data_IF_535704601634
#
_entry.id   IF_535704601634
#
_cell.length_a   1.000
_cell.length_b   1.000
_cell.length_c   1.000
_cell.angle_alpha   90.00
_cell.angle_beta   90.00
_cell.angle_gamma   90.00
#
_symmetry.space_group_name_H-M   'P 1'
#
loop_
_entity.id
_entity.type
_entity.pdbx_description
1 polymer ?
#
# COMPACT_ATOMS: atom_id res chain seq x y z
N UNK A 1 -13.93 12.97 9.02
CA UNK A 1 -14.02 12.23 10.67
C UNK A 1 -13.20 11.03 10.55
N UNK A 2 -12.73 10.55 11.40
CA UNK A 2 -11.62 9.97 11.59
C UNK A 2 -12.09 9.02 13.21
N UNK A 3 -11.82 7.84 12.88
CA UNK A 3 -12.03 7.15 14.33
C UNK A 3 -10.85 6.83 14.97
N UNK A 4 -10.06 7.19 15.76
CA UNK A 4 -9.17 6.74 16.64
C UNK A 4 -8.79 5.04 16.87
N UNK A 5 -8.12 4.42 16.23
CA UNK A 5 -7.30 3.26 16.84
C UNK A 5 -7.63 3.07 18.83
N UNK A 6 -7.53 1.60 19.09
CA UNK A 6 -8.07 0.86 18.84
C UNK A 6 -9.73 0.94 18.13
N UNK A 7 -10.13 1.12 17.02
CA UNK A 7 -11.20 0.90 15.77
C UNK A 7 -11.89 -0.31 15.23
N UNK A 8 -13.16 -0.58 15.40
CA UNK A 8 -14.09 -1.23 15.56
C UNK A 8 -15.30 -1.47 13.88
N UNK A 9 -15.85 -2.29 13.43
CA UNK A 9 -16.89 -1.76 12.45
C UNK A 9 -17.70 -0.89 13.13
N UNK A 10 -18.53 -0.76 14.45
CA UNK A 10 -19.51 -0.62 15.12
C UNK A 10 -19.32 0.96 15.89
N UNK A 11 -17.81 1.24 15.68
CA UNK A 11 -17.32 2.47 16.76
C UNK A 11 -17.54 3.19 14.78
N UNK A 12 -17.03 2.36 13.77
CA UNK A 12 -17.21 3.10 12.47
C UNK A 12 -18.43 3.51 11.97
N UNK A 13 -19.54 2.92 12.08
CA UNK A 13 -21.02 2.90 12.28
C UNK A 13 -21.29 4.42 12.61
N UNK A 14 -21.34 4.02 13.85
CA UNK A 14 -21.93 5.16 15.16
C UNK A 14 -21.70 6.24 14.66
N UNK A 15 -20.53 6.74 13.96
CA UNK A 15 -19.52 8.33 13.66
C UNK A 15 -19.66 8.46 12.15
N UNK A 16 -20.50 7.26 11.33
CA UNK A 16 -20.98 7.98 9.73
C UNK A 16 -21.66 9.67 9.75
N UNK A 17 -21.37 10.46 8.88
CA UNK A 17 -21.85 11.05 8.57
C UNK A 17 -22.60 11.29 7.59
N UNK A 18 -24.26 11.74 8.13
CA UNK A 18 -24.72 12.26 6.70
C UNK A 18 -25.00 13.42 5.91
N UNK A 19 -24.46 13.06 4.33
CA UNK A 19 -24.57 14.51 3.92
C UNK A 19 -25.92 14.45 3.36
N UNK A 20 -26.77 15.74 3.05
CA UNK A 20 -27.91 16.02 1.93
C UNK A 20 -27.38 15.53 0.85
N UNK A 21 -27.87 14.82 0.02
CA UNK A 21 -28.14 14.38 -1.68
C UNK A 21 -28.14 15.71 -2.74
N UNK A 22 -29.30 16.34 -2.22
CA UNK A 22 -30.10 17.15 -2.84
C UNK A 22 -30.82 16.52 -3.70
N UNK A 23 -31.08 14.94 -3.94
CA UNK A 23 -32.51 14.41 -4.86
C UNK A 23 -32.36 13.41 -4.70
N UNK A 24 -32.38 13.23 -3.64
CA UNK A 24 -33.18 12.04 -2.43
C UNK A 24 -32.50 11.66 -1.37
N UNK A 25 -32.27 10.29 -0.74
CA UNK A 25 -31.48 10.30 0.16
C UNK A 25 -30.46 10.63 0.41
N UNK A 26 -30.18 10.71 2.00
CA UNK A 26 -28.93 11.29 2.53
C UNK A 26 -27.88 10.50 2.04
N UNK A 27 -26.99 10.77 1.89
CA UNK A 27 -25.49 10.07 1.68
C UNK A 27 -24.69 9.62 3.04
N UNK A 28 -24.57 8.74 3.08
CA UNK A 28 -24.08 8.47 4.38
C UNK A 28 -22.24 8.18 4.11
N UNK A 29 -21.52 8.35 4.54
CA UNK A 29 -20.02 8.86 4.67
C UNK A 29 -19.21 8.08 5.91
N UNK A 30 -18.68 6.93 5.61
CA UNK A 30 -18.04 6.27 6.98
C UNK A 30 -17.10 7.11 7.15
N UNK A 31 -16.67 7.17 8.72
CA UNK A 31 -15.29 7.92 8.85
C UNK A 31 -13.99 7.03 8.32
N UNK A 32 -12.80 7.45 8.67
CA UNK A 32 -11.84 6.46 8.13
C UNK A 32 -10.83 6.10 9.85
N UNK A 33 -9.93 5.92 9.88
CA UNK A 33 -9.05 5.32 11.01
C UNK A 33 -8.32 6.35 11.48
N UNK A 34 -7.78 6.57 12.45
CA UNK A 34 -6.47 7.15 12.36
C UNK A 34 -5.96 6.18 14.09
N UNK A 35 -4.18 6.32 13.36
CA UNK A 35 -3.33 5.58 14.55
C UNK A 35 -2.30 7.41 14.48
N UNK A 36 -2.31 6.88 16.01
CA UNK A 36 -1.98 8.51 16.70
C UNK A 36 -1.86 7.78 17.74
N UNK A 37 -0.23 7.80 18.10
CA UNK A 37 0.32 7.51 19.55
C UNK A 37 1.54 8.40 19.56
N UNK A 38 1.27 9.04 20.96
CA UNK A 38 2.84 9.81 21.28
C UNK A 38 3.95 9.84 20.88
N UNK A 39 4.67 8.37 20.89
CA UNK A 39 5.58 8.12 20.67
C UNK A 39 6.30 7.49 19.09
N UNK A 40 4.93 7.41 18.57
CA UNK A 40 4.81 6.98 16.74
C UNK A 40 4.31 8.06 15.42
N UNK A 41 4.97 7.61 14.42
CA UNK A 41 4.19 8.69 13.59
C UNK A 41 3.06 8.45 13.49
N UNK A 42 2.21 9.28 13.50
CA UNK A 42 0.79 9.41 13.24
C UNK A 42 0.39 8.75 11.75
N UNK A 43 -1.02 8.06 11.64
CA UNK A 43 -1.57 7.28 10.30
C UNK A 43 -2.58 7.35 10.20
N UNK A 44 -2.84 7.84 8.70
CA UNK A 44 -4.31 7.83 8.44
C UNK A 44 -4.64 6.12 7.50
N UNK A 45 -5.67 6.33 7.35
CA UNK A 45 -6.23 5.23 6.40
C UNK A 45 -8.00 5.64 6.43
N UNK A 46 -8.80 5.76 4.96
CA UNK A 46 -9.84 5.91 4.41
C UNK A 46 -10.37 5.13 3.44
N UNK A 47 -11.17 4.33 2.85
CA UNK A 47 -11.66 3.02 2.48
C UNK A 47 -11.20 1.84 2.82
N UNK A 48 -10.01 1.72 3.05
CA UNK A 48 -9.40 0.32 3.45
C UNK A 48 -10.01 -0.34 5.24
N UNK A 49 -10.39 0.52 5.97
CA UNK A 49 -11.01 0.32 7.13
C UNK A 49 -12.40 -0.41 6.82
N UNK A 50 -13.22 -0.25 5.57
CA UNK A 50 -14.08 -0.85 5.10
C UNK A 50 -13.72 -2.25 4.85
N UNK A 51 -12.85 -2.31 4.41
CA UNK A 51 -12.30 -3.90 3.63
C UNK A 51 -11.83 -4.50 4.74
N UNK A 52 -11.04 -3.93 5.71
CA UNK A 52 -11.07 -4.71 6.72
C UNK A 52 -12.62 -5.14 6.87
N UNK A 53 -13.66 -4.12 7.82
CA UNK A 53 -14.27 -4.71 8.04
C UNK A 53 -15.67 -5.89 7.44
N UNK A 54 -14.98 -5.82 6.04
CA UNK A 54 -15.82 -6.80 5.34
C UNK A 54 -15.19 -8.33 5.01
N UNK A 55 -13.73 -7.96 5.16
CA UNK A 55 -12.77 -8.87 5.74
C UNK A 55 -13.13 -9.99 6.91
N UNK A 56 -12.88 -9.47 7.97
CA UNK A 56 -13.42 -10.24 9.23
C UNK A 56 -14.91 -10.43 9.19
N UNK A 57 -15.87 -9.75 8.74
CA UNK A 57 -17.32 -10.28 8.48
C UNK A 57 -17.59 -11.39 7.62
N UNK A 58 -16.54 -12.08 6.80
CA UNK A 58 -16.53 -12.70 5.65
C UNK A 58 -15.50 -13.86 6.60
N UNK A 59 -14.98 -13.62 7.87
CA UNK A 59 -13.74 -14.63 7.91
C UNK A 59 -13.88 -14.38 9.52
N UNK A 60 -14.99 -14.59 10.50
CA UNK A 60 -14.34 -14.01 11.87
C UNK A 60 -13.37 -14.77 12.28
N UNK A 61 -12.90 -15.95 12.29
CA UNK A 61 -11.47 -16.74 12.51
C UNK A 61 -10.52 -15.04 12.69
N UNK A 62 -10.37 -14.33 11.84
CA UNK A 62 -9.39 -13.20 11.54
C UNK A 62 -9.59 -12.23 12.63
N UNK A 63 -10.27 -12.22 13.10
CA UNK A 63 -10.95 -11.08 14.24
C UNK A 63 -10.32 -11.66 15.68
N UNK A 64 -9.59 -12.32 15.71
CA UNK A 64 -8.91 -12.79 17.21
C UNK A 64 -7.27 -12.17 17.04
N UNK A 65 -7.06 -12.71 16.15
CA UNK A 65 -5.61 -11.70 16.07
C UNK A 65 -5.18 -12.24 14.51
N UNK A 66 -4.60 -11.17 13.56
CA UNK A 66 -4.57 -11.35 11.91
C UNK A 66 -3.41 -9.94 11.83
N UNK A 67 -2.34 -9.77 10.72
CA UNK A 67 -2.06 -8.83 9.97
C UNK A 67 -2.70 -8.94 8.70
N UNK A 68 -3.84 -7.85 8.21
CA UNK A 68 -3.94 -7.78 7.03
C UNK A 68 -3.13 -6.83 6.17
N UNK A 69 -2.65 -7.30 4.96
CA UNK A 69 -2.03 -6.60 3.72
C UNK A 69 -3.00 -5.79 2.81
N UNK A 70 -3.06 -4.77 2.75
CA UNK A 70 -4.16 -4.24 1.49
C UNK A 70 -3.12 -3.60 0.82
N UNK A 71 -2.65 -3.71 -0.39
CA UNK A 71 -1.85 -3.55 -1.29
C UNK A 71 -2.79 -2.37 -2.51
N UNK A 72 -1.97 -1.21 -2.59
CA UNK A 72 -2.99 -0.20 -3.55
C UNK A 72 -1.51 1.05 -3.62
N UNK A 73 -1.67 1.99 -3.79
CA UNK A 73 -1.11 3.53 -4.69
C UNK A 73 -0.43 3.50 -2.94
N UNK A 74 -0.78 3.42 -2.04
CA UNK A 74 -0.70 3.50 -0.38
C UNK A 74 -0.63 1.82 0.37
N UNK A 75 0.35 1.04 0.70
CA UNK A 75 0.13 -0.34 0.82
C UNK A 75 -0.32 0.13 2.45
N UNK A 76 -1.52 -1.54 2.97
CA UNK A 76 -1.77 -0.66 4.36
C UNK A 76 -1.22 -1.82 5.04
N UNK A 77 -0.67 -2.13 6.17
CA UNK A 77 -0.07 -3.15 7.21
C UNK A 77 -1.12 -2.93 8.72
N UNK A 78 -2.24 -3.60 8.78
CA UNK A 78 -3.31 -3.30 9.72
C UNK A 78 -3.12 -4.75 10.70
N UNK A 79 -3.02 -4.55 12.11
CA UNK A 79 -2.78 -5.45 13.06
C UNK A 79 -4.29 -5.65 13.54
N UNK A 80 -4.68 -6.79 13.61
CA UNK A 80 -6.26 -6.86 14.15
C UNK A 80 -6.07 -7.41 15.10
N UNK A 81 -6.68 -7.42 16.82
CA UNK A 81 -6.79 -8.09 17.93
C UNK A 81 -8.40 -7.69 18.44
N UNK A 82 -9.02 -8.36 18.28
CA UNK A 82 -10.33 -8.41 19.14
C UNK A 82 -11.76 -8.34 18.01
N UNK A 83 -11.19 -8.66 17.03
CA UNK A 83 -12.09 -7.44 15.57
C UNK A 83 -12.07 -6.12 15.65
N UNK A 84 -10.57 -5.59 15.89
CA UNK A 84 -10.20 -4.23 16.26
C UNK A 84 -9.28 -4.19 15.45
N UNK A 85 -9.15 -2.57 14.66
CA UNK A 85 -7.49 -2.67 14.28
C UNK A 85 -6.96 -1.44 15.71
N UNK A 86 -5.78 -2.38 15.88
CA UNK A 86 -5.44 -1.42 16.80
C UNK A 86 -4.25 -1.13 16.20
N UNK A 87 -3.36 -1.41 15.54
CA UNK A 87 -2.50 -0.33 14.86
C UNK A 87 -2.27 -0.75 13.07
N UNK A 88 -1.46 0.25 12.64
CA UNK A 88 -1.48 -0.24 10.90
C UNK A 88 0.03 0.48 10.88
N UNK A 89 0.40 0.57 9.44
CA UNK A 89 1.64 1.21 9.17
C UNK A 89 0.86 1.22 7.38
N UNK A 90 0.90 2.70 7.08
CA UNK A 90 1.48 3.26 5.61
C UNK A 90 2.32 3.24 4.75
N UNK A 91 2.35 2.61 3.80
CA UNK A 91 3.59 2.37 3.19
C UNK A 91 3.40 3.19 1.34
N UNK A 92 4.49 4.11 1.01
CA UNK A 92 4.18 4.37 -0.20
C UNK A 92 4.70 3.77 -1.44
N UNK A 93 4.18 2.59 -1.77
CA UNK A 93 4.19 1.16 -2.74
C UNK A 93 3.66 2.05 -4.27
N UNK A 94 2.48 1.96 -4.73
CA UNK A 94 2.32 2.13 -5.65
C UNK A 94 2.51 3.27 -6.23
N UNK A 95 1.77 4.43 -5.95
CA UNK A 95 2.61 5.39 -5.59
C UNK A 95 4.02 6.06 -6.28
N UNK A 96 5.05 5.52 -5.51
CA UNK A 96 6.59 5.51 -5.36
C UNK A 96 6.77 5.02 -6.79
N UNK A 97 6.13 3.91 -6.99
CA UNK A 97 6.57 3.32 -8.20
C UNK A 97 6.32 3.83 -9.53
N UNK A 98 5.06 4.62 -9.28
CA UNK A 98 4.56 5.40 -10.89
C UNK A 98 5.49 6.62 -10.63
N UNK A 99 5.79 7.36 -9.95
CA UNK A 99 6.52 9.07 -10.01
C UNK A 99 8.00 8.15 -10.50
N UNK A 100 8.17 7.19 -9.32
CA UNK A 100 10.00 7.16 -10.16
C UNK A 100 9.96 6.21 -11.63
N UNK A 101 8.64 5.55 -11.80
CA UNK A 101 8.68 4.84 -13.67
C UNK A 101 8.46 6.06 -14.15
N UNK A 102 7.72 6.95 -13.76
CA UNK A 102 7.21 7.85 -14.95
C UNK A 102 7.74 9.12 -14.89
N UNK A 103 8.17 9.50 -13.89
CA UNK A 103 8.60 11.09 -13.46
C UNK A 103 10.50 11.03 -13.05
N UNK A 104 11.37 10.24 -13.13
CA UNK A 104 12.64 9.93 -12.61
C UNK A 104 13.11 9.65 -14.04
N UNK A 105 14.62 9.52 -13.27
CA UNK A 105 15.56 8.98 -14.30
C UNK A 105 16.23 7.75 -14.67
N UNK A 106 15.13 6.91 -14.01
CA UNK A 106 14.67 5.41 -13.95
C UNK A 106 13.72 4.82 -15.07
N UNK A 107 12.50 5.78 -15.00
CA UNK A 107 11.67 5.21 -16.18
C UNK A 107 12.59 5.87 -17.31
N UNK A 108 13.49 6.48 -18.02
CA UNK A 108 14.04 6.69 -18.97
C UNK A 108 15.01 5.42 -19.64
N UNK A 109 14.96 4.72 -19.08
CA UNK A 109 15.41 2.96 -19.63
C UNK A 109 14.26 2.11 -19.85
N UNK A 110 13.21 2.38 -19.19
CA UNK A 110 12.46 1.74 -19.17
C UNK A 110 11.56 1.49 -20.67
N UNK A 111 10.71 0.71 -21.19
CA UNK A 111 10.03 0.67 -22.26
C UNK A 111 9.20 1.55 -22.23
N UNK A 112 8.43 2.46 -23.49
CA UNK A 112 7.29 3.05 -22.90
C UNK A 112 6.02 2.01 -22.51
N UNK A 113 5.08 2.87 -21.89
CA UNK A 113 3.71 2.11 -21.56
C UNK A 113 2.87 1.31 -22.82
N UNK A 114 2.72 0.68 -23.24
CA UNK A 114 2.29 0.05 -24.24
C UNK A 114 0.89 -0.22 -23.54
N UNK A 115 -0.33 -0.04 -25.08
CA UNK A 115 -1.98 -0.68 -24.34
C UNK A 115 -1.96 -2.17 -24.09
N UNK A 116 -0.98 -2.83 -24.44
CA UNK A 116 -0.85 -4.41 -24.22
C UNK A 116 -0.20 -4.71 -23.03
N UNK A 117 -1.19 -5.28 -21.93
CA UNK A 117 -0.21 -6.01 -20.90
C UNK A 117 1.15 -6.56 -21.78
N UNK A 118 2.00 -6.11 -20.49
CA UNK A 118 2.90 -6.58 -20.43
C UNK A 118 3.15 -8.15 -19.87
N UNK A 119 4.20 -9.11 -20.21
CA UNK A 119 3.94 -10.30 -19.87
C UNK A 119 5.00 -9.63 -18.50
N UNK A 120 4.82 -10.27 -16.97
CA UNK A 120 5.47 -10.16 -15.97
C UNK A 120 6.85 -10.89 -15.85
N UNK A 121 8.30 -10.08 -15.51
CA UNK A 121 9.14 -10.73 -15.17
C UNK A 121 9.16 -11.20 -13.97
N UNK A 122 8.79 -12.49 -13.39
CA UNK A 122 8.92 -12.91 -12.08
C UNK A 122 10.03 -13.34 -11.52
N UNK A 123 11.37 -13.47 -12.24
CA UNK A 123 12.50 -13.56 -11.78
C UNK A 123 12.94 -11.77 -11.49
N UNK A 124 13.07 -11.20 -12.14
CA UNK A 124 13.54 -10.01 -12.23
C UNK A 124 12.57 -9.13 -10.80
N UNK A 125 11.39 -9.36 -10.76
CA UNK A 125 10.70 -9.15 -9.16
C UNK A 125 10.94 -9.31 -8.34
N UNK A 126 11.47 -10.92 -7.93
CA UNK A 126 12.05 -11.72 -7.29
C UNK A 126 12.96 -10.74 -6.87
N UNK A 127 14.08 -10.77 -7.68
CA UNK A 127 15.42 -10.11 -7.61
C UNK A 127 14.87 -8.69 -6.65
N UNK A 128 14.59 -8.19 -7.12
CA UNK A 128 13.88 -6.64 -6.40
C UNK A 128 13.71 -7.11 -4.85
N UNK A 129 12.65 -7.98 -4.47
CA UNK A 129 12.28 -8.45 -3.47
C UNK A 129 13.47 -9.00 -2.63
N UNK A 130 14.32 -9.57 -3.00
CA UNK A 130 15.40 -10.04 -2.17
C UNK A 130 16.27 -9.13 -2.33
N UNK A 131 16.85 -8.32 -2.67
CA UNK A 131 17.38 -7.08 -2.38
C UNK A 131 16.63 -5.82 -1.09
N UNK A 132 15.39 -6.03 -1.19
CA UNK A 132 14.50 -5.34 0.11
C UNK A 132 14.99 -5.93 0.81
N UNK A 133 14.58 -6.92 0.89
CA UNK A 133 14.75 -8.00 2.26
C UNK A 133 15.83 -8.04 2.68
N UNK A 134 17.22 -8.10 2.05
CA UNK A 134 18.34 -7.83 2.70
C UNK A 134 18.71 -6.43 2.94
N UNK A 135 17.90 -5.34 2.84
CA UNK A 135 18.33 -4.23 3.03
C UNK A 135 18.24 -3.98 4.72
N UNK A 136 19.30 -3.11 5.14
CA UNK A 136 19.44 -2.06 5.90
C UNK A 136 19.17 -0.62 5.87
N UNK A 137 18.85 -0.26 7.51
CA UNK A 137 18.39 1.02 7.45
C UNK A 137 19.17 2.04 6.67
N UNK A 138 18.42 2.87 5.60
CA UNK A 138 19.21 3.87 4.74
C UNK A 138 19.61 3.32 3.69
N UNK A 139 19.44 2.03 2.84
CA UNK A 139 19.67 1.35 1.71
C UNK A 139 18.75 1.88 0.52
N UNK A 140 17.58 2.19 0.79
CA UNK A 140 16.78 2.42 0.10
C UNK A 140 16.97 3.22 -1.45
N UNK A 141 17.24 4.64 -0.71
CA UNK A 141 17.83 5.27 -2.01
C UNK A 141 18.66 5.10 -2.72
N UNK A 142 19.56 4.10 -2.23
CA UNK A 142 20.74 3.41 -2.98
C UNK A 142 20.46 1.91 -3.47
N UNK A 143 19.55 1.37 -3.43
CA UNK A 143 18.84 0.38 -3.96
C UNK A 143 17.85 0.53 -5.01
N UNK A 144 16.98 1.99 -4.76
CA UNK A 144 15.85 2.45 -6.08
C UNK A 144 16.98 2.83 -7.28
N UNK A 145 17.99 3.29 -6.97
CA UNK A 145 19.07 3.93 -7.89
C UNK A 145 20.06 2.45 -8.56
N UNK A 146 19.60 1.28 -7.82
CA UNK A 146 20.30 0.14 -8.43
C UNK A 146 19.38 0.04 -9.78
N UNK A 147 18.04 -0.23 -9.92
CA UNK A 147 17.25 -0.10 -11.30
C UNK A 147 17.83 0.23 -12.27
N UNK A 148 18.41 1.57 -11.88
CA UNK A 148 19.05 2.32 -13.25
C UNK A 148 20.46 1.47 -13.48
N UNK A 149 21.36 1.12 -12.84
CA UNK A 149 22.69 0.57 -12.68
C UNK A 149 22.49 -0.57 -13.69
N UNK A 150 21.68 -1.58 -13.15
CA UNK A 150 21.12 -2.68 -13.75
C UNK A 150 21.07 -2.38 -15.06
N UNK A 151 20.35 -1.70 -15.37
CA UNK A 151 19.90 -1.72 -17.13
C UNK A 151 21.27 -1.10 -17.77
N UNK A 152 21.81 0.46 -17.00
CA UNK A 152 22.95 0.53 -17.71
C UNK A 152 24.31 -0.62 -18.11
N UNK A 153 24.30 -1.42 -16.77
CA UNK A 153 25.09 -2.43 -17.11
C UNK A 153 24.70 -3.76 -18.03
N UNK A 154 23.66 -3.52 -18.71
CA UNK A 154 23.15 -4.82 -19.06
C UNK A 154 23.07 -6.12 -18.35
N UNK A 155 22.85 -5.90 -17.23
CA UNK A 155 22.97 -6.79 -16.35
C UNK A 155 21.21 -7.52 -15.96
N UNK A 156 20.50 -6.41 -16.33
CA UNK A 156 19.07 -6.38 -16.49
C UNK A 156 18.60 -5.95 -17.52
N UNK A 157 17.64 -6.88 -18.64
CA UNK A 157 16.91 -6.73 -19.44
C UNK A 157 16.54 -4.55 -19.02
N UNK A 158 16.04 -3.97 -20.31
CA UNK A 158 15.27 -2.65 -20.02
C UNK A 158 13.61 -3.20 -19.94
N UNK A 159 13.15 -4.07 -20.34
CA UNK A 159 11.91 -4.63 -20.15
C UNK A 159 11.73 -5.06 -18.98
N UNK A 160 12.67 -5.84 -18.01
CA UNK A 160 12.52 -6.46 -16.85
C UNK A 160 12.50 -5.30 -15.22
N UNK A 161 13.24 -3.87 -16.04
CA UNK A 161 13.05 -3.13 -14.92
C UNK A 161 12.18 -2.46 -14.21
N UNK A 162 10.95 -2.70 -15.01
CA UNK A 162 9.96 -1.85 -14.18
C UNK A 162 9.35 -3.25 -12.87
N UNK A 163 9.40 -4.72 -13.63
CA UNK A 163 9.72 -5.66 -12.21
C UNK A 163 10.56 -5.64 -11.21
N UNK A 164 11.75 -5.71 -11.65
CA UNK A 164 12.63 -5.31 -10.46
C UNK A 164 12.08 -4.50 -9.61
N UNK A 165 11.57 -2.71 -10.17
CA UNK A 165 11.57 -1.37 -9.21
C UNK A 165 10.13 -2.23 -8.30
N UNK A 166 9.16 -2.91 -9.08
CA UNK A 166 7.89 -3.52 -8.36
C UNK A 166 8.49 -4.29 -7.19
N UNK A 167 8.99 -5.39 -7.40
CA UNK A 167 9.70 -5.90 -6.32
C UNK A 167 10.33 -5.59 -4.97
N UNK A 168 11.25 -3.99 -5.19
CA UNK A 168 12.16 -3.51 -4.65
C UNK A 168 11.13 -2.94 -3.49
N UNK A 169 9.76 -2.15 -4.00
CA UNK A 169 8.69 -1.14 -3.68
C UNK A 169 7.94 -2.08 -2.56
N UNK A 170 7.54 -3.16 -2.93
CA UNK A 170 6.71 -3.86 -2.17
C UNK A 170 6.73 -4.79 -0.67
#
# INVERSE_FOLDING_TARGET
PYVRCPADIRMLAGQSVAVPSGLGPDILIAPGVLFDEPDELPDVMRGEEIQIAGALLQNPAWAARSCMLLPGTHSKWAQIEDGRIVRYASYLTGELFAVLSQHSILGRLMPAATEKPRETDEAAFELGLSVARDSRPGDLSHQIFGTRTLGLTGRLPAASLADYLSGLLI
#
